data_IF_423537246264
#
_entry.id   IF_423537246264
#
_cell.length_a   1.000
_cell.length_b   1.000
_cell.length_c   1.000
_cell.angle_alpha   90.00
_cell.angle_beta   90.00
_cell.angle_gamma   90.00
#
_symmetry.space_group_name_H-M   'P 1'
#
loop_
_entity.id
_entity.type
_entity.pdbx_description
1 polymer ?
#
# COMPACT_ATOMS: atom_id res chain seq x y z
N UNK A 1 -1.93 21.40 7.19
CA UNK A 1 -1.78 20.87 5.63
C UNK A 1 -1.72 19.77 5.99
N UNK A 2 -1.68 18.45 5.97
CA UNK A 2 -1.29 17.37 5.86
C UNK A 2 -0.81 17.26 4.62
N UNK A 3 0.71 16.85 4.27
CA UNK A 3 1.08 16.56 3.11
C UNK A 3 0.66 15.36 2.95
N UNK A 4 -0.02 15.13 2.09
CA UNK A 4 -0.37 13.34 1.73
C UNK A 4 0.74 12.96 1.18
N UNK A 5 0.81 11.26 2.21
CA UNK A 5 2.35 10.55 2.09
C UNK A 5 1.92 10.11 0.82
N UNK A 6 2.70 10.63 -0.46
CA UNK A 6 2.73 10.41 -1.64
C UNK A 6 3.20 9.18 -1.81
N UNK A 7 3.11 8.36 -2.43
CA UNK A 7 3.78 6.63 -2.58
C UNK A 7 4.86 6.99 -3.84
N UNK A 8 5.79 6.62 -3.99
CA UNK A 8 6.95 6.42 -4.67
C UNK A 8 6.38 6.20 -6.22
N UNK A 9 6.52 7.25 -7.35
CA UNK A 9 6.08 6.81 -8.60
C UNK A 9 6.48 5.92 -9.59
N UNK A 10 5.68 5.45 -10.41
CA UNK A 10 6.15 3.89 -11.07
C UNK A 10 6.80 4.74 -12.11
N UNK A 11 7.18 3.28 -13.22
CA UNK A 11 6.98 1.78 -13.09
C UNK A 11 7.70 1.17 -12.22
N UNK A 12 7.07 0.27 -11.23
CA UNK A 12 7.92 -0.50 -10.59
C UNK A 12 8.32 -1.68 -11.25
N UNK A 13 10.00 -2.30 -10.75
CA UNK A 13 9.88 -3.93 -11.30
C UNK A 13 10.36 -4.72 -9.87
N UNK A 14 10.79 -5.76 -10.07
CA UNK A 14 11.11 -6.60 -9.13
C UNK A 14 13.04 -6.74 -9.83
N UNK A 15 14.08 -6.56 -8.85
CA UNK A 15 15.47 -6.36 -9.31
C UNK A 15 16.09 -7.43 -8.22
N UNK A 16 16.91 -8.06 -8.85
CA UNK A 16 17.70 -8.80 -7.76
C UNK A 16 19.07 -9.54 -7.95
N UNK A 17 19.80 -10.50 -7.11
CA UNK A 17 20.69 -11.29 -7.64
C UNK A 17 20.32 -12.80 -7.21
N UNK A 18 19.94 -13.50 -7.44
CA UNK A 18 19.71 -15.02 -7.23
C UNK A 18 21.02 -15.18 -5.94
N UNK A 19 21.81 -15.20 -6.87
CA UNK A 19 23.18 -16.13 -6.28
C UNK A 19 23.85 -15.14 -4.31
N UNK A 20 23.21 -13.50 -5.00
CA UNK A 20 23.37 -13.45 -3.72
C UNK A 20 22.24 -12.98 -2.87
N UNK A 21 21.41 -13.73 -2.72
CA UNK A 21 19.78 -13.93 -1.93
C UNK A 21 19.54 -12.58 -2.05
N UNK A 22 19.37 -11.68 -2.64
CA UNK A 22 18.92 -10.54 -3.01
C UNK A 22 18.06 -10.30 -3.47
N UNK A 23 16.43 -9.45 -3.03
CA UNK A 23 15.49 -9.35 -3.64
C UNK A 23 14.81 -8.10 -3.59
N UNK A 24 14.42 -6.94 -4.17
CA UNK A 24 13.62 -5.58 -3.86
C UNK A 24 12.66 -5.52 -5.44
N UNK A 25 12.10 -4.41 -4.88
CA UNK A 25 11.05 -3.80 -5.89
C UNK A 25 11.45 -2.02 -5.48
N UNK A 26 11.82 -1.81 -6.66
CA UNK A 26 12.11 -0.14 -7.42
C UNK A 26 11.78 0.09 -8.81
N UNK A 27 11.79 1.32 -8.49
CA UNK A 27 11.33 2.23 -9.67
C UNK A 27 12.54 2.05 -10.96
N UNK A 28 11.97 1.30 -11.86
CA UNK A 28 12.69 1.13 -13.37
C UNK A 28 13.47 2.36 -13.90
N UNK A 29 13.19 3.36 -13.98
CA UNK A 29 13.75 4.72 -14.28
C UNK A 29 14.37 5.52 -12.81
N UNK A 30 15.29 6.77 -13.20
CA UNK A 30 15.19 7.33 -12.24
C UNK A 30 16.71 7.04 -11.05
N UNK A 31 17.48 6.30 -11.25
CA UNK A 31 18.48 5.51 -10.16
C UNK A 31 17.97 4.20 -9.63
N UNK A 32 16.49 3.88 -9.59
CA UNK A 32 16.53 2.87 -8.87
C UNK A 32 16.13 2.78 -7.16
N UNK A 33 15.27 4.06 -7.51
CA UNK A 33 14.32 4.46 -5.96
C UNK A 33 13.79 2.95 -5.42
N UNK A 34 14.11 2.92 -4.06
CA UNK A 34 13.40 1.54 -3.75
C UNK A 34 12.51 1.82 -3.42
N UNK A 35 11.40 1.04 -3.01
CA UNK A 35 9.78 1.48 -2.74
C UNK A 35 9.62 0.27 -2.17
N UNK A 36 10.31 -1.04 -2.11
CA UNK A 36 10.70 -1.71 -1.12
C UNK A 36 12.04 -2.87 -0.87
N UNK A 37 12.35 -2.91 -0.07
CA UNK A 37 13.23 -4.01 0.41
C UNK A 37 13.07 -5.37 1.16
N UNK A 38 14.52 -6.13 1.96
CA UNK A 38 14.50 -7.03 2.82
C UNK A 38 15.72 -6.57 3.04
N UNK A 39 15.57 -6.83 4.81
CA UNK A 39 16.49 -6.72 6.01
C UNK A 39 17.11 -8.11 5.72
N UNK A 40 16.57 -9.37 4.98
CA UNK A 40 17.40 -10.34 5.29
C UNK A 40 16.94 -11.38 4.66
N UNK A 41 17.02 -12.65 3.90
CA UNK A 41 16.73 -14.01 3.55
C UNK A 41 17.02 -15.10 4.71
N UNK A 42 15.04 -15.52 4.97
CA UNK A 42 15.21 -16.88 5.71
C UNK A 42 14.25 -16.56 6.82
N UNK A 43 13.88 -17.10 7.71
CA UNK A 43 12.34 -17.77 8.23
C UNK A 43 12.29 -17.09 9.33
N UNK A 44 12.86 -16.34 10.42
CA UNK A 44 12.74 -15.79 11.90
C UNK A 44 12.91 -13.99 11.44
N UNK A 45 12.45 -13.38 11.44
CA UNK A 45 12.84 -11.35 11.05
C UNK A 45 13.40 -10.90 9.81
N UNK A 46 12.54 -11.90 9.12
CA UNK A 46 12.83 -11.07 7.52
C UNK A 46 11.57 -10.05 7.36
N UNK A 47 11.87 -8.55 7.36
CA UNK A 47 10.98 -8.00 7.33
C UNK A 47 11.37 -7.09 6.27
N UNK A 48 9.88 -6.68 5.45
CA UNK A 48 10.62 -5.63 4.34
C UNK A 48 11.09 -4.38 4.96
N UNK A 49 11.55 -3.70 4.81
CA UNK A 49 11.82 -2.09 4.73
C UNK A 49 10.91 -1.30 3.62
N UNK A 50 10.71 -0.08 3.88
CA UNK A 50 9.73 0.91 3.30
C UNK A 50 10.98 2.08 2.96
N UNK A 51 10.54 3.35 1.98
CA UNK A 51 10.95 4.87 1.98
C UNK A 51 10.28 5.93 2.16
N UNK A 52 9.48 5.70 3.81
CA UNK A 52 8.64 6.70 3.64
C UNK A 52 8.94 7.74 3.76
N UNK A 53 8.72 9.31 3.22
CA UNK A 53 8.74 10.76 2.65
C UNK A 53 9.97 11.00 3.37
N UNK A 54 11.49 11.89 2.48
CA UNK A 54 12.61 12.03 2.87
C UNK A 54 13.57 11.08 4.26
N UNK A 55 13.36 10.07 4.51
CA UNK A 55 13.55 9.14 4.99
C UNK A 55 14.78 8.15 4.32
N UNK A 56 15.88 7.39 4.34
CA UNK A 56 16.03 6.36 4.08
C UNK A 56 15.34 5.00 4.33
N UNK A 57 15.67 4.08 4.01
CA UNK A 57 14.79 2.81 4.28
C UNK A 57 14.64 2.04 5.66
N UNK A 58 13.23 2.22 5.99
CA UNK A 58 12.84 1.68 7.54
C UNK A 58 12.29 0.64 7.96
N UNK A 59 12.56 -0.09 8.86
CA UNK A 59 11.95 -1.46 9.26
C UNK A 59 10.70 -1.40 8.97
N UNK A 60 10.08 -2.03 8.67
CA UNK A 60 8.86 -2.55 9.06
C UNK A 60 8.26 -2.42 10.77
N UNK A 61 8.51 -3.01 11.59
CA UNK A 61 7.93 -2.94 12.70
C UNK A 61 8.70 -1.88 13.46
N UNK A 62 9.16 -0.10 12.42
CA UNK A 62 8.53 1.12 13.54
C UNK A 62 8.20 1.56 12.12
N UNK A 63 7.00 1.06 11.57
CA UNK A 63 6.20 1.32 10.72
C UNK A 63 4.67 1.07 10.73
N UNK A 64 4.56 -0.49 11.95
CA UNK A 64 3.37 -1.37 12.15
C UNK A 64 1.98 -0.30 12.59
N UNK A 65 1.11 -0.68 12.28
CA UNK A 65 -0.42 -0.09 12.63
C UNK A 65 -0.70 -1.22 13.41
N UNK A 66 -1.43 -1.26 14.38
CA UNK A 66 -2.21 -2.17 15.33
C UNK A 66 -3.52 -2.53 15.23
N UNK A 67 -4.40 -3.25 15.27
CA UNK A 67 -5.81 -3.66 15.06
C UNK A 67 -6.45 -2.69 16.65
N UNK A 68 -5.93 -3.04 17.85
CA UNK A 68 -6.13 -1.87 18.80
C UNK A 68 -5.23 -1.17 19.28
N UNK A 69 -5.98 -0.12 20.41
CA UNK A 69 -5.60 1.03 20.56
C UNK A 69 -5.34 2.38 20.03
N UNK A 70 -5.22 3.28 20.34
CA UNK A 70 -4.50 4.16 19.62
C UNK A 70 -3.97 3.94 18.28
N UNK A 71 -5.00 4.30 17.08
CA UNK A 71 -4.91 4.02 15.53
C UNK A 71 -3.41 5.25 15.31
N UNK A 72 -3.35 5.80 16.19
CA UNK A 72 -2.31 7.36 16.04
C UNK A 72 -0.68 6.60 15.93
N UNK A 73 -1.15 5.49 16.69
CA UNK A 73 0.41 4.72 17.59
C UNK A 73 0.85 4.13 16.18
N UNK A 74 2.21 4.70 15.72
CA UNK A 74 2.67 3.56 14.95
C UNK A 74 4.54 3.17 15.45
N UNK A 75 4.37 1.84 15.05
CA UNK A 75 5.83 0.95 15.77
C UNK A 75 5.50 0.54 16.88
N UNK A 76 6.53 -0.90 16.59
CA UNK A 76 6.41 -2.08 17.80
C UNK A 76 6.87 -1.06 19.13
N UNK A 77 7.96 0.00 19.31
CA UNK A 77 8.20 0.39 20.51
C UNK A 77 7.60 1.61 21.13
N UNK A 78 6.63 2.22 20.13
CA UNK A 78 5.86 2.70 20.70
C UNK A 78 4.66 2.44 21.38
N UNK A 79 4.14 1.52 20.66
CA UNK A 79 3.01 0.72 21.20
C UNK A 79 3.43 -0.21 22.43
N UNK A 80 4.15 -0.56 22.27
CA UNK A 80 4.43 -1.00 23.94
C UNK A 80 4.50 -0.05 25.22
N UNK A 81 5.05 1.14 24.74
CA UNK A 81 4.46 2.13 25.75
C UNK A 81 3.29 2.79 26.21
N UNK A 82 2.03 2.49 25.25
CA UNK A 82 1.40 2.95 24.74
C UNK A 82 0.10 2.13 25.65
N UNK A 83 -0.51 1.98 26.53
CA UNK A 83 -1.35 0.97 27.48
C UNK A 83 -3.08 0.89 26.72
N UNK A 84 -3.07 1.59 25.93
CA UNK A 84 -4.19 1.10 24.98
C UNK A 84 -4.21 -0.01 24.04
N UNK A 85 -2.61 0.07 23.41
CA UNK A 85 -2.52 -1.10 22.58
C UNK A 85 -1.73 -2.52 23.40
N UNK A 86 -3.02 -3.34 23.77
CA UNK A 86 -2.84 -4.15 24.54
C UNK A 86 -2.09 -5.78 23.35
N UNK A 87 -2.60 -5.75 22.48
CA UNK A 87 -2.51 -6.60 21.76
C UNK A 87 -1.83 -6.33 20.42
N UNK A 88 -0.99 -6.72 19.82
CA UNK A 88 -0.08 -6.47 19.01
C UNK A 88 -0.26 -6.67 17.49
N UNK A 89 -1.49 -7.53 16.87
CA UNK A 89 -2.22 -7.91 15.59
C UNK A 89 -1.59 -6.83 14.61
N UNK A 90 -1.20 -7.08 13.70
CA UNK A 90 -1.13 -5.89 13.15
C UNK A 90 -2.20 -5.89 12.10
N UNK A 91 -2.34 -4.35 11.77
CA UNK A 91 -3.70 -3.51 11.04
C UNK A 91 -2.94 -3.58 9.45
N UNK A 92 -1.56 -2.85 9.30
CA UNK A 92 -0.91 -2.87 8.44
C UNK A 92 0.30 -1.76 8.91
N UNK A 93 1.05 -1.06 7.49
CA UNK A 93 2.30 -0.50 7.64
C UNK A 93 2.23 0.79 7.16
N UNK A 94 2.31 1.38 8.47
CA UNK A 94 2.39 3.10 7.77
C UNK A 94 3.11 3.77 6.93
N UNK A 95 2.83 3.52 5.59
CA UNK A 95 3.88 3.57 4.77
C UNK A 95 2.95 3.83 3.44
N UNK A 96 3.19 5.15 2.03
CA UNK A 96 1.76 5.33 0.98
C UNK A 96 2.69 4.03 0.12
N UNK A 97 3.97 3.74 0.08
CA UNK A 97 4.05 2.12 -0.83
C UNK A 97 3.65 1.23 -0.30
N UNK A 98 3.36 0.70 0.79
CA UNK A 98 2.46 -0.45 1.33
C UNK A 98 1.30 -0.51 1.49
N UNK A 99 0.51 0.74 1.76
CA UNK A 99 -0.73 1.01 1.28
C UNK A 99 -1.19 0.32 -0.65
N UNK A 100 -0.14 1.09 -0.93
CA UNK A 100 -0.79 1.10 -2.73
C UNK A 100 -0.74 -0.56 -3.03
N UNK A 101 0.37 -1.25 -2.80
CA UNK A 101 0.72 -2.76 -2.50
C UNK A 101 -0.20 -3.68 -1.65
N UNK A 102 -0.94 -3.02 -0.66
CA UNK A 102 -1.89 -3.50 -0.14
C UNK A 102 -3.09 -3.83 -1.13
N UNK A 103 -3.51 -2.25 -1.77
CA UNK A 103 -4.76 -2.25 -2.47
C UNK A 103 -4.33 -3.15 -3.47
N UNK A 104 -3.41 -3.51 -4.17
CA UNK A 104 -3.31 -3.91 -5.87
C UNK A 104 -4.34 -4.68 -6.20
N UNK A 105 -4.56 -5.66 -5.58
CA UNK A 105 -5.72 -6.67 -5.92
C UNK A 105 -6.98 -5.74 -5.91
N UNK A 106 -7.50 -5.37 -4.65
CA UNK A 106 -8.80 -5.06 -5.31
C UNK A 106 -8.65 -3.50 -6.15
N UNK A 107 -7.52 -2.99 -6.08
CA UNK A 107 -7.65 -1.78 -7.21
C UNK A 107 -7.93 -2.31 -8.42
N UNK A 108 -7.33 -3.97 -8.81
CA UNK A 108 -7.55 -4.73 -10.77
C UNK A 108 -8.86 -4.76 -10.26
N UNK A 109 -9.43 -5.61 -9.32
CA UNK A 109 -10.43 -5.84 -9.73
C UNK A 109 -11.45 -4.41 -9.90
N UNK A 110 -11.44 -3.13 -9.19
CA UNK A 110 -12.39 -2.62 -9.19
C UNK A 110 -12.16 -1.87 -10.78
N UNK A 111 -11.14 -1.49 -11.70
CA UNK A 111 -10.40 -0.91 -12.49
C UNK A 111 -11.56 -2.04 -13.51
N UNK A 112 -11.88 -3.76 -13.47
CA UNK A 112 -12.04 -4.32 -14.44
C UNK A 112 -13.47 -4.28 -14.24
N UNK A 113 -14.33 -3.77 -13.09
CA UNK A 113 -15.61 -3.78 -13.53
C UNK A 113 -15.98 -2.51 -13.99
N UNK A 114 -14.88 -1.55 -13.92
CA UNK A 114 -15.03 -0.01 -14.52
C UNK A 114 -15.36 -0.28 -15.96
N UNK A 115 -13.96 -0.88 -16.55
CA UNK A 115 -14.01 -1.36 -18.00
C UNK A 115 -14.85 -2.26 -18.31
N UNK A 116 -15.64 -3.61 -17.61
CA UNK A 116 -16.30 -4.01 -18.56
C UNK A 116 -17.83 -3.52 -18.21
N UNK A 117 -18.14 -2.28 -17.59
CA UNK A 117 -19.65 -1.02 -17.42
C UNK A 117 -19.58 -0.36 -18.47
N UNK A 118 -18.04 -0.18 -19.10
CA UNK A 118 -17.77 0.79 -20.12
C UNK A 118 -17.73 -0.07 -21.06
N UNK A 119 -17.06 -0.92 -22.03
CA UNK A 119 -17.01 -1.38 -22.61
C UNK A 119 -18.15 -2.60 -23.38
N UNK A 120 -18.90 -2.98 -22.33
CA UNK A 120 -20.85 -4.07 -22.33
C UNK A 120 -21.62 -2.76 -22.79
N UNK A 121 -21.31 -1.70 -22.60
CA UNK A 121 -22.87 -0.52 -22.62
C UNK A 121 -22.78 0.34 -23.67
N UNK A 122 -23.58 -0.56 -25.23
CA UNK A 122 -23.78 0.46 -26.28
C UNK A 122 -24.84 1.37 -25.95
N UNK A 123 -25.52 1.58 -24.57
CA UNK A 123 -26.10 1.91 -24.31
C UNK A 123 -26.47 3.89 -24.68
N UNK A 124 -27.50 4.52 -24.24
CA UNK A 124 -27.56 5.92 -24.36
C UNK A 124 -26.76 6.13 -22.86
N UNK A 125 -26.13 7.58 -22.75
CA UNK A 125 -25.08 8.21 -21.88
C UNK A 125 -25.97 8.09 -20.55
N UNK A 126 -27.43 8.35 -20.21
CA UNK A 126 -27.97 8.31 -19.41
C UNK A 126 -28.20 6.59 -17.84
N UNK A 127 -27.91 5.47 -19.23
CA UNK A 127 -28.00 4.61 -18.70
C UNK A 127 -26.33 3.99 -18.47
N UNK A 128 -25.50 4.48 -19.22
CA UNK A 128 -23.93 4.33 -18.73
C UNK A 128 -23.77 4.58 -17.82
N UNK A 129 -24.54 6.26 -17.39
CA UNK A 129 -24.27 6.95 -16.05
C UNK A 129 -24.60 5.97 -14.89
N UNK A 130 -25.74 5.59 -15.24
CA UNK A 130 -26.14 4.44 -13.83
C UNK A 130 -25.39 3.00 -14.14
N UNK A 131 -24.88 2.01 -14.97
CA UNK A 131 -24.19 1.25 -15.04
C UNK A 131 -22.87 1.73 -14.27
N UNK A 132 -22.00 2.85 -14.49
CA UNK A 132 -21.13 2.86 -13.67
C UNK A 132 -21.00 3.73 -12.43
N UNK A 133 -21.83 4.01 -12.00
CA UNK A 133 -22.27 4.64 -10.74
C UNK A 133 -21.92 3.15 -9.35
N UNK A 134 -21.85 2.50 -9.27
CA UNK A 134 -21.32 1.35 -8.27
C UNK A 134 -20.19 1.17 -8.62
N UNK A 135 -19.50 0.48 -10.10
CA UNK A 135 -18.49 0.45 -10.03
C UNK A 135 -17.67 1.85 -9.65
N UNK A 136 -17.65 2.81 -9.89
CA UNK A 136 -17.02 4.05 -9.57
C UNK A 136 -16.95 4.35 -8.00
N UNK A 137 -17.75 4.07 -7.08
CA UNK A 137 -18.49 4.05 -5.57
C UNK A 137 -17.07 3.01 -5.59
N UNK A 138 -17.31 1.83 -5.96
CA UNK A 138 -16.19 1.09 -5.86
C UNK A 138 -14.85 1.38 -5.75
N UNK A 139 -14.40 1.74 -6.85
CA UNK A 139 -12.93 2.08 -7.31
C UNK A 139 -12.60 3.24 -6.65
N UNK A 140 -13.39 4.32 -5.85
CA UNK A 140 -13.44 5.06 -5.00
C UNK A 140 -13.25 5.32 -3.99
N UNK A 141 -13.81 4.22 -3.15
CA UNK A 141 -13.23 3.02 -2.18
C UNK A 141 -11.93 3.15 -1.88
N UNK A 142 -11.70 2.15 -2.64
CA UNK A 142 -10.29 1.61 -2.88
C UNK A 142 -9.05 2.10 -3.57
N UNK A 143 -9.48 3.24 -4.17
CA UNK A 143 -8.30 4.77 -4.21
C UNK A 143 -7.96 5.13 -2.86
N UNK A 144 -9.02 5.37 -1.65
CA UNK A 144 -8.81 5.83 -0.45
C UNK A 144 -8.39 5.31 0.20
N UNK A 145 -7.84 3.47 -0.12
CA UNK A 145 -7.27 2.44 0.48
C UNK A 145 -6.05 2.54 0.12
N UNK A 146 -5.47 2.99 -1.18
CA UNK A 146 -4.57 2.65 -1.65
C UNK A 146 -3.37 4.14 -1.07
N UNK A 147 -4.28 5.03 -0.63
CA UNK A 147 -4.11 6.94 0.11
C UNK A 147 -3.52 6.38 1.30
N UNK A 148 -4.33 5.48 2.09
CA UNK A 148 -3.74 5.42 3.44
C UNK A 148 -4.94 5.88 4.68
N UNK A 149 -6.12 5.83 3.65
CA UNK A 149 -7.49 6.08 4.19
C UNK A 149 -8.28 4.84 5.29
N UNK A 150 -8.88 4.89 5.69
CA UNK A 150 -9.56 3.84 6.09
C UNK A 150 -10.78 3.62 4.98
N UNK A 151 -10.44 2.00 4.85
CA UNK A 151 -11.28 1.81 4.30
C UNK A 151 -12.67 1.45 4.58
#
# INVERSE_FOLDING_TARGET
>A
MTEALKYTPGPWAWFGNASSNYVYLATVHGGRRYVMDFTRWGMRGAQPRFQPAKRGMVDAKDLLQFEVGDRSIVGIEDAKKDGSVYRYDIRGINCADAWLIAASPELLDALKDVVCAFAMNNAEPAELLRALAQPIEKASAVIRKAEGGAA
#
